data_IF_945882466399
#
_entry.id   IF_945882466399
#
_cell.length_a   1.000
_cell.length_b   1.000
_cell.length_c   1.000
_cell.angle_alpha   90.00
_cell.angle_beta   90.00
_cell.angle_gamma   90.00
#
_symmetry.space_group_name_H-M   'P 1'
#
loop_
_entity.id
_entity.type
_entity.pdbx_description
1 polymer ?
#
# COMPACT_ATOMS: atom_id res chain seq x y z
N UNK A 1 15.47 -18.06 19.72
CA UNK A 1 15.10 -16.83 20.08
C UNK A 1 13.25 -16.81 20.21
N UNK A 2 12.79 -17.05 21.80
CA UNK A 2 11.16 -17.39 21.53
C UNK A 2 10.15 -16.55 21.57
N UNK A 3 9.29 -17.08 20.17
CA UNK A 3 8.51 -16.03 19.92
C UNK A 3 7.72 -15.39 21.13
N UNK A 4 6.55 -14.06 21.15
CA UNK A 4 5.56 -14.25 22.11
C UNK A 4 4.94 -14.93 21.30
N UNK A 5 4.24 -15.95 22.73
CA UNK A 5 2.87 -16.45 22.13
C UNK A 5 1.86 -16.18 23.16
N UNK A 6 0.73 -16.08 22.64
CA UNK A 6 -0.43 -15.85 23.37
C UNK A 6 -0.82 -16.82 24.32
N UNK A 7 -0.81 -16.74 25.55
CA UNK A 7 -0.71 -17.86 26.48
C UNK A 7 -1.86 -19.13 26.34
N UNK A 8 -1.60 -20.08 26.49
CA UNK A 8 -2.66 -21.19 25.90
C UNK A 8 -4.06 -20.79 26.55
N UNK A 9 -3.96 -20.10 27.50
CA UNK A 9 -5.38 -19.73 27.69
C UNK A 9 -5.86 -18.37 27.24
N UNK A 10 -5.10 -17.64 26.61
CA UNK A 10 -5.76 -16.29 26.30
C UNK A 10 -5.84 -15.13 26.70
N UNK A 11 -5.36 -14.77 28.07
CA UNK A 11 -4.76 -14.20 28.81
C UNK A 11 -3.87 -13.28 27.75
N UNK A 12 -3.59 -12.12 27.03
CA UNK A 12 -3.13 -11.54 26.40
C UNK A 12 -2.02 -12.09 25.80
N UNK A 13 -0.78 -11.49 26.16
CA UNK A 13 0.58 -11.49 25.84
C UNK A 13 2.13 -11.44 26.45
N UNK A 14 2.12 -12.85 26.79
CA UNK A 14 3.61 -13.17 27.47
C UNK A 14 4.95 -13.04 26.56
N UNK A 15 5.45 -12.50 26.69
CA UNK A 15 6.89 -12.18 26.57
C UNK A 15 8.14 -12.56 27.44
N UNK A 16 8.56 -13.96 26.91
CA UNK A 16 9.79 -14.68 27.42
C UNK A 16 9.87 -14.95 28.72
N UNK A 17 8.57 -15.18 28.89
CA UNK A 17 8.19 -16.15 30.69
C UNK A 17 8.77 -15.05 31.38
N UNK A 18 8.36 -13.62 31.19
CA UNK A 18 9.22 -12.53 32.48
C UNK A 18 8.28 -11.35 32.45
N UNK A 19 7.11 -11.43 31.57
CA UNK A 19 6.48 -10.21 30.98
C UNK A 19 4.93 -10.39 31.00
N UNK A 20 3.61 -10.80 31.74
CA UNK A 20 2.45 -10.82 31.19
C UNK A 20 2.30 -9.06 30.48
N UNK A 21 1.51 -9.28 29.56
CA UNK A 21 0.85 -7.88 29.38
C UNK A 21 -0.62 -7.95 28.74
N UNK A 22 -1.69 -7.44 29.41
CA UNK A 22 -3.17 -7.80 29.21
C UNK A 22 -3.81 -6.47 28.88
N UNK A 23 -5.25 -6.70 28.78
CA UNK A 23 -6.23 -5.50 28.72
C UNK A 23 -6.62 -6.05 29.95
N UNK A 24 -7.18 -4.78 30.85
CA UNK A 24 -8.06 -4.93 31.87
C UNK A 24 -8.66 -5.86 32.31
N UNK A 25 -9.61 -5.90 31.42
CA UNK A 25 -10.95 -6.65 31.53
C UNK A 25 -10.43 -7.88 31.66
N UNK A 26 -9.52 -8.77 31.28
CA UNK A 26 -8.46 -10.05 31.59
C UNK A 26 -8.00 -10.28 32.89
N UNK A 27 -8.39 -8.87 33.99
CA UNK A 27 -7.77 -9.19 34.92
C UNK A 27 -8.31 -10.45 36.08
N UNK A 28 -9.85 -10.37 35.97
CA UNK A 28 -11.03 -10.97 36.85
C UNK A 28 -10.50 -13.20 36.16
N UNK A 29 -10.42 -12.64 35.08
CA UNK A 29 -9.68 -13.88 34.52
C UNK A 29 -7.82 -14.73 35.18
N UNK A 30 -7.55 -14.27 35.20
CA UNK A 30 -6.40 -14.52 35.83
C UNK A 30 -5.96 -15.31 37.01
N UNK A 31 -5.38 -16.48 37.24
CA UNK A 31 -5.05 -17.20 37.87
C UNK A 31 -5.44 -16.40 39.12
N UNK A 32 -5.33 -16.87 40.52
CA UNK A 32 -5.92 -15.99 41.89
C UNK A 32 -4.23 -15.40 42.33
N UNK A 33 -3.42 -16.20 42.41
CA UNK A 33 -1.83 -15.11 42.60
C UNK A 33 -1.45 -14.38 41.99
N UNK A 34 -1.99 -14.07 40.29
CA UNK A 34 -1.66 -13.18 39.36
C UNK A 34 -2.52 -11.86 39.60
N UNK A 35 -4.09 -12.22 40.10
CA UNK A 35 -5.11 -10.63 40.88
C UNK A 35 -4.62 -10.57 41.89
N UNK A 36 -4.47 -11.04 42.63
CA UNK A 36 -3.75 -10.79 44.08
C UNK A 36 -2.43 -9.94 43.84
N UNK A 37 -1.77 -10.23 43.33
CA UNK A 37 -0.55 -9.21 42.37
C UNK A 37 -0.86 -7.98 41.87
N UNK A 38 -1.95 -7.90 41.38
CA UNK A 38 -2.31 -6.63 40.62
C UNK A 38 -3.55 -6.02 41.51
N UNK A 39 -3.98 -6.73 42.61
CA UNK A 39 -4.63 -6.21 43.49
C UNK A 39 -3.57 -5.42 44.66
N UNK A 40 -2.86 -5.63 44.95
CA UNK A 40 -1.66 -5.24 45.60
C UNK A 40 -0.87 -3.88 45.47
N UNK A 41 -1.44 -3.76 43.53
CA UNK A 41 -0.44 -2.92 42.99
C UNK A 41 -2.09 -1.60 43.36
N UNK A 42 -3.04 -1.91 43.26
CA UNK A 42 -4.28 -1.20 43.10
C UNK A 42 -4.50 -0.63 44.58
N UNK A 43 -4.04 -1.15 45.39
CA UNK A 43 -3.92 -1.02 46.90
C UNK A 43 -2.73 0.48 47.42
N UNK A 44 -1.93 0.52 46.38
CA UNK A 44 -1.00 1.65 46.49
C UNK A 44 -0.96 2.72 44.95
N UNK A 45 -1.71 2.37 44.13
CA UNK A 45 -2.37 3.76 43.36
C UNK A 45 -3.37 4.05 43.41
N UNK A 46 -4.73 2.98 43.84
CA UNK A 46 -5.42 3.63 43.50
C UNK A 46 -7.01 2.34 42.55
N UNK A 47 -7.93 3.13 42.49
CA UNK A 47 -8.64 2.55 41.43
C UNK A 47 -8.33 2.09 39.78
N UNK A 48 -8.61 0.97 39.28
CA UNK A 48 -8.34 0.73 38.20
C UNK A 48 -8.95 1.82 36.83
N UNK A 49 -9.86 2.58 37.04
CA UNK A 49 -10.97 2.98 35.98
C UNK A 49 -10.19 3.73 35.23
N UNK A 50 -10.38 3.38 33.86
CA UNK A 50 -9.77 3.84 33.14
C UNK A 50 -8.21 3.49 32.20
N UNK A 51 -7.43 2.63 33.15
CA UNK A 51 -6.47 1.84 32.51
C UNK A 51 -7.18 1.00 31.84
N UNK A 52 -6.65 1.13 30.59
CA UNK A 52 -7.10 -0.31 29.11
C UNK A 52 -5.62 -1.20 29.51
N UNK A 53 -4.43 -1.29 29.91
CA UNK A 53 -3.23 -2.15 29.87
C UNK A 53 -2.77 -2.80 30.97
N UNK A 54 -2.54 -3.43 31.38
CA UNK A 54 -1.75 -4.16 32.81
C UNK A 54 -0.65 -4.72 32.44
N UNK A 55 0.42 -4.47 32.90
CA UNK A 55 1.85 -5.22 32.55
C UNK A 55 2.25 -5.55 33.83
N UNK A 56 2.49 -7.04 34.03
CA UNK A 56 3.08 -7.79 35.44
C UNK A 56 4.00 -8.12 34.50
N UNK A 57 5.19 -7.41 35.45
CA UNK A 57 6.49 -7.87 35.78
C UNK A 57 6.87 -9.07 36.51
N UNK A 58 7.12 -10.59 36.21
CA UNK A 58 6.85 -11.64 37.15
C UNK A 58 8.29 -11.22 37.94
N UNK A 59 9.40 -11.14 37.71
CA UNK A 59 10.75 -10.90 38.03
C UNK A 59 11.20 -9.85 39.05
N UNK A 60 10.48 -8.61 38.93
CA UNK A 60 11.31 -7.80 39.31
C UNK A 60 10.11 -6.71 40.13
N UNK A 61 9.24 -7.61 40.42
CA UNK A 61 8.00 -7.13 41.68
C UNK A 61 7.22 -5.42 41.13
N UNK A 62 7.60 -5.31 39.74
CA UNK A 62 6.59 -4.37 39.27
C UNK A 62 5.44 -4.50 38.53
N UNK A 63 4.63 -3.64 38.72
CA UNK A 63 3.75 -3.53 38.34
C UNK A 63 2.98 -2.28 37.16
N UNK A 64 2.99 -2.41 36.16
CA UNK A 64 2.82 -1.09 35.05
C UNK A 64 1.57 -1.11 34.41
N UNK A 65 0.70 0.28 34.76
CA UNK A 65 -0.90 0.45 34.34
C UNK A 65 -0.30 1.59 33.16
N UNK A 66 -1.30 1.29 32.15
CA UNK A 66 -0.96 2.53 30.81
C UNK A 66 -2.52 2.74 30.01
N UNK A 67 -2.57 3.95 30.24
CA UNK A 67 -4.03 4.71 29.73
C UNK A 67 -3.74 5.06 28.51
N UNK A 68 -4.78 5.10 27.53
CA UNK A 68 -4.11 5.65 26.27
C UNK A 68 -6.07 6.49 26.10
N UNK A 69 -5.77 7.18 24.84
CA UNK A 69 -6.97 8.68 24.57
C UNK A 69 -7.96 7.84 23.77
N UNK A 70 -8.77 6.81 23.03
CA UNK A 70 -9.41 5.95 22.77
C UNK A 70 -9.10 4.87 22.26
N UNK A 71 -9.03 3.89 23.26
CA UNK A 71 -8.21 2.47 23.47
C UNK A 71 -9.48 2.01 22.19
N UNK A 72 -11.05 1.72 22.48
CA UNK A 72 -11.98 1.33 21.45
C UNK A 72 -11.98 1.84 20.45
N UNK A 73 -12.09 3.19 20.26
CA UNK A 73 -12.30 3.89 19.11
C UNK A 73 -11.49 3.84 18.13
N UNK A 74 -10.00 3.69 18.33
CA UNK A 74 -9.01 3.75 17.59
C UNK A 74 -8.03 2.82 17.61
N UNK A 75 -7.73 2.29 16.14
CA UNK A 75 -6.94 1.46 16.05
C UNK A 75 -5.56 1.35 16.49
N UNK A 76 -4.53 2.57 16.24
CA UNK A 76 -3.72 2.60 16.55
C UNK A 76 -3.89 3.97 17.76
N UNK A 77 -4.53 3.73 19.45
CA UNK A 77 -4.72 4.88 20.08
C UNK A 77 -3.14 4.91 20.86
N UNK A 78 -3.18 6.59 21.47
CA UNK A 78 -1.78 7.33 21.75
C UNK A 78 -1.82 6.72 23.27
N UNK A 79 -0.78 6.88 23.82
CA UNK A 79 -0.86 6.27 25.15
C UNK A 79 -0.50 7.79 25.79
N UNK A 80 -1.53 8.17 26.93
CA UNK A 80 -1.72 9.06 27.66
C UNK A 80 -0.84 9.04 29.23
N UNK A 81 -0.97 7.92 29.88
CA UNK A 81 -0.39 8.09 30.91
C UNK A 81 0.26 6.76 31.53
N UNK A 82 1.23 6.65 31.53
CA UNK A 82 2.01 5.12 31.88
C UNK A 82 2.49 5.59 33.57
N UNK A 83 1.80 4.25 34.59
CA UNK A 83 2.09 4.36 35.75
C UNK A 83 2.79 2.70 35.81
N UNK A 84 3.91 3.27 37.03
CA UNK A 84 4.82 2.35 37.84
C UNK A 84 4.94 2.15 38.91
N UNK A 85 4.15 0.70 39.43
CA UNK A 85 4.36 0.37 40.50
C UNK A 85 5.75 -0.51 41.25
N UNK A 86 6.78 -0.04 41.94
CA UNK A 86 7.35 -1.20 42.84
C UNK A 86 6.87 -1.47 43.23
N UNK A 87 6.46 -2.82 43.68
CA UNK A 87 5.67 -3.60 44.97
C UNK A 87 6.32 -3.03 46.52
N UNK A 88 7.67 -3.93 45.99
CA UNK A 88 8.91 -4.07 46.94
C UNK A 88 8.79 -2.70 47.77
N UNK A 89 9.18 -1.68 46.91
CA UNK A 89 9.61 -0.47 47.67
C UNK A 89 8.49 0.26 48.29
N UNK A 90 7.10 0.13 47.59
CA UNK A 90 5.81 0.81 47.91
C UNK A 90 6.13 2.14 47.08
N UNK A 91 6.60 2.46 45.63
CA UNK A 91 6.75 3.78 45.36
C UNK A 91 6.10 3.32 44.01
N UNK A 92 5.96 4.40 43.26
CA UNK A 92 5.43 4.88 42.45
C UNK A 92 5.65 6.19 41.58
N UNK A 93 5.91 5.70 40.49
CA UNK A 93 6.74 6.48 39.30
C UNK A 93 5.10 7.19 38.27
N UNK A 94 4.86 8.07 38.00
CA UNK A 94 3.94 8.33 37.05
C UNK A 94 4.58 9.04 35.83
N UNK A 95 4.22 8.98 34.58
CA UNK A 95 4.62 9.13 33.00
C UNK A 95 3.32 9.88 32.77
N UNK A 96 3.36 11.25 32.44
CA UNK A 96 1.84 11.53 31.95
C UNK A 96 2.63 12.20 30.49
N UNK A 97 1.92 11.67 29.22
CA UNK A 97 2.33 12.36 28.07
C UNK A 97 1.41 13.10 27.31
N UNK A 98 2.07 14.48 26.23
CA UNK A 98 1.55 15.57 26.44
C UNK A 98 2.64 16.26 25.76
N UNK A 99 2.38 17.77 25.89
CA UNK A 99 3.42 18.47 25.30
C UNK A 99 4.33 18.73 26.69
N UNK A 100 5.69 18.75 26.45
CA UNK A 100 6.69 18.14 25.03
C UNK A 100 7.05 16.86 24.75
N UNK A 101 6.20 15.88 25.35
CA UNK A 101 6.90 14.10 25.02
C UNK A 101 5.73 13.89 24.66
N UNK A 102 5.74 13.60 23.44
CA UNK A 102 4.99 12.81 22.29
C UNK A 102 4.43 11.66 23.26
N UNK A 103 3.02 11.72 22.56
CA UNK A 103 2.68 9.69 23.34
C UNK A 103 2.86 8.76 22.65
N UNK A 104 3.30 7.56 22.61
CA UNK A 104 3.83 6.48 22.06
C UNK A 104 2.48 6.08 21.94
N UNK A 105 2.73 5.37 20.33
CA UNK A 105 1.22 4.52 20.20
C UNK A 105 1.49 3.53 20.12
N UNK A 106 -0.02 2.68 19.93
CA UNK A 106 -0.14 1.31 20.60
C UNK A 106 -0.31 0.61 19.11
N UNK A 107 0.77 -0.49 18.89
CA UNK A 107 0.83 -0.65 17.86
C UNK A 107 0.22 -2.55 18.33
N UNK A 108 0.04 -3.09 17.11
CA UNK A 108 -0.46 -4.64 17.28
C UNK A 108 -1.83 -4.73 18.79
N UNK A 109 -2.57 -3.81 18.90
CA UNK A 109 -3.46 -3.72 20.10
C UNK A 109 -4.04 -5.32 20.39
N UNK A 110 -4.41 -5.88 18.70
CA UNK A 110 -5.19 -7.26 19.00
C UNK A 110 -4.33 -8.49 20.39
N UNK A 111 -2.85 -8.22 20.50
CA UNK A 111 -2.31 -9.14 21.06
C UNK A 111 -2.45 -9.03 22.42
N UNK A 112 -3.26 -7.87 23.32
CA UNK A 112 -3.33 -7.71 24.59
C UNK A 112 -5.23 -8.11 24.62
N UNK A 113 -6.04 -8.71 23.55
CA UNK A 113 -7.00 -8.37 23.32
C UNK A 113 -7.18 -10.22 23.80
N UNK A 114 -8.59 -10.60 24.47
CA UNK A 114 -9.03 -12.42 24.49
C UNK A 114 -10.15 -11.80 22.85
N UNK A 115 -10.25 -13.09 22.58
CA UNK A 115 -11.36 -13.36 21.29
C UNK A 115 -12.84 -13.06 21.41
N UNK A 116 -13.16 -12.69 22.98
CA UNK A 116 -14.43 -12.53 23.62
C UNK A 116 -14.47 -11.13 23.32
N UNK A 117 -13.48 -10.14 22.96
CA UNK A 117 -13.46 -8.71 22.94
C UNK A 117 -14.27 -8.47 21.71
N UNK A 118 -15.31 -7.28 21.80
CA UNK A 118 -15.80 -6.90 20.76
C UNK A 118 -15.46 -6.13 19.52
N UNK A 119 -14.14 -5.34 19.84
CA UNK A 119 -12.71 -4.97 18.61
C UNK A 119 -12.10 -6.15 18.31
N UNK A 120 -11.84 -7.52 19.14
CA UNK A 120 -10.87 -8.11 18.47
C UNK A 120 -11.02 -8.70 17.40
N UNK A 121 -11.96 -8.87 16.49
CA UNK A 121 -11.84 -9.40 15.03
C UNK A 121 -11.15 -8.30 14.05
N UNK A 122 -11.66 -7.36 13.97
CA UNK A 122 -11.78 -5.89 13.35
C UNK A 122 -9.96 -5.24 13.41
N UNK A 123 -9.50 -5.13 14.80
CA UNK A 123 -8.41 -5.22 15.73
C UNK A 123 -7.58 -6.28 15.00
N UNK A 124 -7.89 -7.99 15.01
CA UNK A 124 -6.90 -8.68 14.24
C UNK A 124 -6.26 -8.26 12.82
N UNK A 125 -7.54 -7.98 11.98
CA UNK A 125 -7.63 -7.68 10.41
C UNK A 125 -6.55 -6.70 10.07
N UNK A 126 -6.51 -5.68 11.42
CA UNK A 126 -5.96 -3.93 11.31
C UNK A 126 -4.37 -4.74 11.06
N UNK A 127 -4.05 -5.64 12.29
CA UNK A 127 -2.57 -5.58 13.06
C UNK A 127 -2.15 -6.41 11.59
N UNK A 128 -3.04 -7.55 10.83
CA UNK A 128 -2.12 -8.39 10.16
C UNK A 128 -2.03 -8.15 8.90
N UNK A 129 -2.79 -6.91 8.02
CA UNK A 129 -2.90 -6.10 7.12
C UNK A 129 -1.84 -4.86 7.65
N UNK A 130 -1.56 -4.38 8.69
CA UNK A 130 -0.57 -3.27 9.26
C UNK A 130 1.07 -4.19 9.22
N UNK A 131 1.10 -5.14 10.06
CA UNK A 131 2.66 -6.28 9.92
C UNK A 131 2.88 -6.65 8.34
N UNK A 132 1.91 -6.90 6.99
CA UNK A 132 1.96 -7.50 6.18
C UNK A 132 3.30 -5.92 4.92
N UNK A 133 2.72 -4.99 5.79
CA UNK A 133 3.74 -3.42 5.42
C UNK A 133 4.95 -4.01 5.32
N UNK A 134 5.58 -4.39 6.80
CA UNK A 134 7.07 -4.95 7.03
C UNK A 134 7.19 -3.48 7.36
N UNK A 135 6.95 -2.35 7.82
CA UNK A 135 7.40 -0.95 8.29
C UNK A 135 8.63 -1.13 9.67
N UNK A 136 8.03 -1.65 10.58
CA UNK A 136 8.74 -1.97 11.74
C UNK A 136 9.22 -3.18 12.11
N UNK A 137 9.66 -3.43 12.94
CA UNK A 137 9.59 -4.74 14.03
C UNK A 137 8.53 -4.71 15.05
N UNK A 138 7.16 -6.17 14.48
CA UNK A 138 6.18 -5.84 15.03
C UNK A 138 6.74 -6.27 17.18
N UNK A 139 7.67 -6.48 17.23
CA UNK A 139 7.84 -7.07 18.92
C UNK A 139 8.70 -5.73 19.20
N UNK A 140 8.75 -4.95 18.79
CA UNK A 140 9.70 -3.56 19.03
C UNK A 140 8.37 -2.60 19.64
N UNK A 141 9.10 -1.31 19.50
CA UNK A 141 8.09 0.23 20.05
C UNK A 141 7.19 0.67 18.86
N UNK A 142 7.91 -0.07 17.86
CA UNK A 142 7.24 1.07 16.43
C UNK A 142 7.76 2.07 16.14
N UNK A 143 7.03 2.80 14.97
CA UNK A 143 7.67 4.15 14.42
C UNK A 143 6.58 4.87 15.57
N UNK A 144 7.14 6.14 15.55
CA UNK A 144 5.79 7.29 15.79
C UNK A 144 4.66 7.31 15.18
N UNK A 145 3.78 8.13 15.56
CA UNK A 145 2.47 8.11 14.65
C UNK A 145 3.37 9.15 13.08
N UNK A 146 3.65 9.87 13.54
CA UNK A 146 3.63 10.81 12.15
C UNK A 146 4.81 10.11 11.30
N UNK A 147 5.47 9.40 11.79
CA UNK A 147 6.28 8.60 10.46
C UNK A 147 5.46 7.12 10.19
N UNK A 148 4.79 6.49 10.89
CA UNK A 148 3.86 6.01 10.01
C UNK A 148 2.92 6.47 9.11
N UNK A 149 2.33 7.64 9.35
CA UNK A 149 1.44 8.49 8.29
C UNK A 149 2.10 8.56 7.32
N UNK A 150 3.42 8.81 7.27
CA UNK A 150 3.93 9.53 6.33
C UNK A 150 4.54 8.05 5.11
N UNK A 151 4.77 7.19 5.73
CA UNK A 151 4.87 5.85 5.21
C UNK A 151 4.00 5.51 4.59
N UNK A 152 2.68 5.56 4.92
CA UNK A 152 1.58 5.35 4.36
C UNK A 152 0.82 5.71 3.38
N UNK A 153 1.38 7.24 3.70
CA UNK A 153 1.06 8.24 2.08
C UNK A 153 1.92 8.12 1.43
N UNK A 154 3.17 7.68 1.77
CA UNK A 154 4.39 7.50 0.39
C UNK A 154 3.84 6.09 -0.19
N UNK A 155 2.74 5.34 -0.01
CA UNK A 155 1.97 4.17 -0.42
C UNK A 155 0.57 4.21 -0.85
N UNK A 156 0.20 5.76 -1.01
CA UNK A 156 -1.17 5.96 -1.26
C UNK A 156 -2.09 5.17 -0.33
N UNK A 157 -1.34 5.18 0.75
CA UNK A 157 -2.45 4.45 1.90
C UNK A 157 -2.69 5.31 3.07
N UNK A 158 -3.95 4.88 3.74
CA UNK A 158 -4.26 5.74 5.23
C UNK A 158 -5.15 4.97 6.18
N UNK A 159 -4.80 5.42 7.49
CA UNK A 159 -6.26 4.23 8.01
C UNK A 159 -7.59 4.74 8.12
N UNK A 160 -8.34 3.58 7.95
CA UNK A 160 -9.60 4.29 7.79
C UNK A 160 -10.36 3.28 8.52
N UNK A 161 -11.55 3.82 9.27
CA UNK A 161 -12.52 2.58 10.22
C UNK A 161 -11.65 1.18 10.42
N UNK A 162 -10.66 1.45 11.44
CA UNK A 162 -10.04 -0.28 11.34
C UNK A 162 -9.28 -1.12 10.32
N UNK A 163 -9.09 -0.33 9.11
CA UNK A 163 -8.15 -0.55 7.97
C UNK A 163 -7.23 0.09 7.51
N UNK A 164 -6.37 -0.45 6.59
CA UNK A 164 -6.04 0.31 5.50
C UNK A 164 -5.76 0.41 4.38
N UNK A 165 -6.92 1.39 3.91
CA UNK A 165 -7.54 1.94 2.98
C UNK A 165 -6.77 2.58 1.90
N UNK A 166 -6.88 2.63 0.46
CA UNK A 166 -6.19 3.19 -0.57
C UNK A 166 -6.56 4.92 -0.01
N UNK A 167 -6.04 5.72 -0.63
CA UNK A 167 -5.45 7.03 0.12
C UNK A 167 -7.22 7.96 -0.74
N UNK A 168 -7.64 8.67 0.18
CA UNK A 168 -8.90 9.44 -0.12
C UNK A 168 -8.21 10.75 -0.83
N UNK A 169 -7.27 11.71 -0.45
CA UNK A 169 -6.75 12.58 -0.97
C UNK A 169 -6.45 12.96 -2.37
N UNK A 170 -5.62 14.15 -2.75
CA UNK A 170 -5.34 14.15 -4.10
C UNK A 170 -3.98 14.64 -3.72
N UNK A 171 -2.97 14.30 -4.32
CA UNK A 171 -1.01 14.49 -3.80
C UNK A 171 -1.18 15.60 -4.73
N UNK A 172 0.50 16.48 -4.44
CA UNK A 172 0.76 17.59 -5.07
C UNK A 172 1.54 16.71 -7.08
N UNK A 173 1.51 16.82 -7.66
CA UNK A 173 2.08 16.29 -9.20
C UNK A 173 3.41 16.00 -8.71
N UNK A 174 4.08 16.96 -7.67
CA UNK A 174 5.44 16.86 -7.41
C UNK A 174 6.02 15.26 -6.02
N UNK A 175 4.79 15.28 -5.38
CA UNK A 175 4.91 14.15 -4.68
C UNK A 175 5.33 12.44 -5.81
N UNK A 176 6.21 11.91 -5.07
CA UNK A 176 7.01 10.72 -5.36
C UNK A 176 5.55 9.61 -6.27
N UNK A 177 5.85 8.90 -7.37
CA UNK A 177 4.99 7.85 -7.38
C UNK A 177 6.06 6.34 -8.06
N UNK A 178 6.33 5.59 -7.36
CA UNK A 178 7.18 4.65 -7.04
C UNK A 178 7.96 5.45 -6.80
N UNK A 179 9.51 4.21 -6.91
CA UNK A 179 10.72 4.91 -6.58
C UNK A 179 11.08 5.96 -7.93
N UNK A 180 11.18 5.71 -8.91
CA UNK A 180 11.63 6.59 -9.82
C UNK A 180 10.82 7.79 -10.81
N UNK A 181 9.94 8.06 -10.42
CA UNK A 181 8.68 9.05 -11.09
C UNK A 181 8.26 9.98 -9.43
N UNK A 182 7.37 11.08 -10.32
CA UNK A 182 6.56 11.87 -9.82
C UNK A 182 5.48 11.82 -10.57
N UNK A 183 4.23 11.95 -9.77
CA UNK A 183 3.00 12.19 -10.81
C UNK A 183 2.59 12.86 -11.73
N UNK A 184 4.03 14.06 -11.81
CA UNK A 184 3.73 14.67 -12.85
C UNK A 184 3.92 14.20 -14.24
N UNK A 185 5.29 13.07 -14.08
CA UNK A 185 6.16 12.62 -15.15
C UNK A 185 4.60 11.35 -15.92
N UNK A 186 3.86 11.17 -15.25
CA UNK A 186 2.90 10.45 -15.64
C UNK A 186 1.48 11.69 -16.90
N UNK A 187 1.71 12.09 -15.89
CA UNK A 187 0.26 13.50 -16.20
C UNK A 187 0.54 15.00 -17.14
N UNK A 188 2.03 14.82 -16.90
CA UNK A 188 2.67 15.90 -17.99
C UNK A 188 3.60 15.42 -18.96
N UNK A 189 3.53 14.53 -19.58
CA UNK A 189 4.15 13.84 -20.83
C UNK A 189 3.28 13.22 -22.01
N UNK A 190 4.05 12.93 -22.91
CA UNK A 190 3.80 12.69 -24.93
C UNK A 190 3.43 14.08 -25.50
N UNK A 191 3.43 13.67 -26.57
CA UNK A 191 3.36 14.60 -27.63
C UNK A 191 2.23 16.03 -27.48
N UNK A 192 0.89 14.83 -27.28
CA UNK A 192 -0.09 15.58 -27.43
C UNK A 192 -0.62 16.92 -26.09
N UNK A 193 0.25 16.50 -25.15
CA UNK A 193 0.28 17.34 -23.88
C UNK A 193 1.18 18.29 -23.87
N UNK A 194 2.78 17.96 -24.57
CA UNK A 194 3.39 19.24 -24.73
C UNK A 194 3.07 20.06 -25.94
N UNK A 195 2.14 19.85 -27.17
CA UNK A 195 2.07 20.65 -27.80
C UNK A 195 0.64 21.20 -27.42
N UNK A 196 -0.34 21.10 -26.47
CA UNK A 196 -1.60 21.65 -26.15
C UNK A 196 -1.74 22.15 -24.53
N UNK A 197 -0.70 21.87 -23.95
CA UNK A 197 -0.56 22.68 -22.85
C UNK A 197 -1.73 22.47 -21.65
N UNK A 198 -2.90 21.35 -22.17
CA UNK A 198 -4.04 21.47 -21.59
C UNK A 198 -4.19 21.28 -20.10
N UNK A 199 -4.21 21.74 -18.93
CA UNK A 199 -4.92 21.24 -17.95
C UNK A 199 -5.60 19.46 -17.71
N UNK A 200 -4.73 18.86 -17.19
CA UNK A 200 -4.60 17.63 -17.31
C UNK A 200 -4.20 16.71 -15.96
N UNK A 201 -4.59 17.22 -15.30
CA UNK A 201 -4.62 16.50 -13.58
C UNK A 201 -5.72 15.84 -13.78
N UNK A 202 -5.58 14.62 -13.04
CA UNK A 202 -6.74 13.53 -12.31
C UNK A 202 -7.38 14.52 -11.16
N UNK A 203 -8.92 14.10 -11.42
CA UNK A 203 -9.93 15.08 -10.28
C UNK A 203 -10.10 13.97 -9.39
N UNK A 204 -9.84 11.99 -9.75
CA UNK A 204 -10.10 11.19 -8.69
C UNK A 204 -8.82 10.82 -7.99
N UNK A 205 -8.66 11.07 -6.52
CA UNK A 205 -7.50 10.43 -5.69
C UNK A 205 -7.61 8.74 -6.35
N UNK A 206 -8.63 8.18 -6.58
CA UNK A 206 -8.32 6.81 -7.18
C UNK A 206 -7.55 6.74 -8.18
N UNK A 207 -7.44 7.99 -9.38
CA UNK A 207 -6.72 8.02 -10.42
C UNK A 207 -5.24 7.74 -9.97
N UNK A 208 -4.98 8.59 -8.82
CA UNK A 208 -3.58 8.83 -7.80
C UNK A 208 -3.21 7.54 -7.31
N UNK A 209 -4.04 6.62 -7.15
CA UNK A 209 -4.01 5.70 -6.49
C UNK A 209 -2.94 4.19 -7.63
N UNK A 210 -4.06 4.29 -8.21
CA UNK A 210 -4.13 3.20 -9.30
C UNK A 210 -2.39 4.08 -10.54
N UNK A 211 -2.21 5.20 -10.79
CA UNK A 211 -0.70 5.50 -11.26
C UNK A 211 0.31 5.25 -10.42
N UNK A 212 0.26 5.20 -8.85
CA UNK A 212 1.22 4.64 -7.82
C UNK A 212 1.21 3.29 -7.96
N UNK A 213 0.30 2.59 -7.78
CA UNK A 213 0.26 1.09 -7.82
C UNK A 213 0.69 0.44 -9.43
N UNK A 214 0.40 1.28 -10.70
CA UNK A 214 1.07 1.09 -12.07
C UNK A 214 2.71 1.06 -11.75
N UNK A 215 3.15 2.22 -11.00
CA UNK A 215 4.46 2.89 -10.86
C UNK A 215 5.14 1.81 -10.29
N UNK A 216 4.30 1.33 -9.16
CA UNK A 216 5.61 0.10 -8.48
C UNK A 216 5.61 -1.62 -8.68
N UNK A 217 4.50 -1.78 -9.20
CA UNK A 217 4.28 -3.19 -9.83
C UNK A 217 4.60 -3.34 -11.40
N UNK A 218 4.89 -2.30 -12.35
CA UNK A 218 4.90 -2.19 -13.22
C UNK A 218 6.32 -1.54 -13.64
N UNK A 219 6.74 0.15 -13.63
CA UNK A 219 7.49 0.22 -13.77
C UNK A 219 8.68 0.39 -13.03
N UNK A 220 8.56 0.03 -11.82
CA UNK A 220 9.62 -0.34 -10.76
C UNK A 220 10.61 -1.01 -11.31
N UNK A 221 10.23 -2.24 -11.22
CA UNK A 221 10.71 -3.52 -11.79
C UNK A 221 11.44 -3.46 -13.03
N UNK A 222 10.39 -2.55 -14.23
CA UNK A 222 11.13 -2.76 -15.51
C UNK A 222 12.65 -1.73 -15.08
N UNK A 223 12.31 -0.92 -14.62
CA UNK A 223 13.38 0.37 -14.43
C UNK A 223 14.41 -0.63 -13.28
N UNK A 224 14.24 -1.42 -12.52
CA UNK A 224 15.41 -1.82 -11.92
C UNK A 224 15.83 -3.01 -13.04
N UNK A 225 15.26 -2.95 -13.93
CA UNK A 225 16.13 -4.48 -14.62
C UNK A 225 16.78 -3.81 -15.85
N UNK A 226 16.25 -3.26 -16.83
CA UNK A 226 16.43 -2.56 -17.64
C UNK A 226 17.35 -1.09 -17.80
N UNK A 227 17.32 -0.55 -16.66
CA UNK A 227 17.49 1.22 -16.78
C UNK A 227 16.51 1.54 -16.72
N UNK A 228 16.57 3.20 -17.15
CA UNK A 228 15.76 4.30 -17.01
C UNK A 228 14.66 3.49 -18.09
N UNK A 229 13.99 4.52 -18.34
CA UNK A 229 12.30 3.95 -19.77
C UNK A 229 12.15 5.83 -19.91
N UNK A 230 11.77 6.08 -21.39
CA UNK A 230 11.25 7.16 -21.48
C UNK A 230 9.02 7.03 -21.46
N UNK A 231 8.68 7.35 -20.75
CA UNK A 231 7.23 7.55 -20.90
C UNK A 231 6.74 8.44 -21.94
N UNK A 232 6.23 7.90 -23.40
CA UNK A 232 5.64 8.44 -24.21
C UNK A 232 3.90 9.17 -24.19
N UNK A 233 3.61 8.27 -23.47
CA UNK A 233 1.70 8.64 -22.95
C UNK A 233 1.86 8.43 -21.91
N UNK A 234 0.42 8.72 -21.12
CA UNK A 234 0.34 8.72 -19.75
C UNK A 234 -0.82 9.02 -19.33
N UNK A 235 -1.26 9.49 -18.20
CA UNK A 235 -2.85 9.88 -17.87
C UNK A 235 -3.31 10.49 -19.06
N UNK A 236 -4.61 10.49 -18.96
CA UNK A 236 -5.29 11.53 -20.03
C UNK A 236 -6.72 11.92 -19.28
N UNK A 237 -6.77 13.16 -19.27
CA UNK A 237 -8.28 13.85 -19.09
C UNK A 237 -8.91 13.73 -20.29
N UNK A 238 -10.39 13.78 -19.82
CA UNK A 238 -11.31 13.63 -21.29
C UNK A 238 -11.51 15.35 -21.79
N UNK A 239 -10.43 16.00 -21.79
CA UNK A 239 -9.81 16.90 -22.35
C UNK A 239 -9.20 17.10 -23.35
N UNK A 240 -7.86 16.61 -22.66
CA UNK A 240 -6.77 15.98 -23.45
C UNK A 240 -6.83 14.75 -24.79
N UNK A 241 -7.46 13.72 -24.07
CA UNK A 241 -7.94 12.88 -24.88
C UNK A 241 -8.77 13.00 -26.24
N UNK A 242 -9.32 14.26 -26.07
CA UNK A 242 -9.92 15.15 -27.48
C UNK A 242 -9.11 15.34 -28.76
N UNK A 243 -7.82 15.85 -28.23
CA UNK A 243 -6.81 16.23 -28.94
C UNK A 243 -5.89 15.14 -29.63
N UNK A 244 -6.89 13.75 -29.00
CA UNK A 244 -5.50 13.18 -30.04
C UNK A 244 -6.13 12.35 -31.50
N UNK A 245 -5.41 12.37 -32.46
CA UNK A 245 -5.78 12.16 -33.53
C UNK A 245 -6.09 10.50 -33.97
N UNK A 246 -7.63 10.21 -33.80
CA UNK A 246 -7.39 8.74 -33.85
C UNK A 246 -9.00 8.72 -33.19
N UNK A 247 -9.84 7.17 -33.27
CA UNK A 247 -10.69 6.38 -32.74
C UNK A 247 -10.28 6.07 -31.48
N UNK A 248 -10.04 6.52 -30.59
CA UNK A 248 -10.30 6.27 -28.91
C UNK A 248 -11.01 5.85 -28.18
N UNK A 249 -11.47 4.52 -27.73
CA UNK A 249 -12.35 3.78 -27.72
C UNK A 249 -12.60 4.23 -25.96
N UNK A 250 -13.21 5.31 -25.39
CA UNK A 250 -12.84 5.94 -23.98
C UNK A 250 -13.41 5.20 -22.74
N UNK A 251 -14.24 4.02 -23.31
CA UNK A 251 -14.62 2.97 -22.50
C UNK A 251 -13.47 1.67 -22.25
N UNK A 252 -12.93 1.74 -23.00
CA UNK A 252 -11.86 0.66 -22.62
C UNK A 252 -10.31 1.64 -22.42
N UNK A 253 -10.46 2.48 -22.29
CA UNK A 253 -8.67 2.93 -22.22
C UNK A 253 -8.31 3.09 -20.69
N UNK A 254 -7.60 2.58 -20.41
CA UNK A 254 -7.13 2.87 -19.26
C UNK A 254 -6.37 3.83 -18.56
N UNK A 255 -5.48 4.79 -19.82
CA UNK A 255 -5.13 5.99 -19.82
C UNK A 255 -6.04 7.19 -19.08
N UNK A 256 -7.43 7.06 -19.09
CA UNK A 256 -8.55 7.82 -18.10
C UNK A 256 -8.49 7.25 -17.03
N UNK A 257 -7.71 6.37 -16.49
CA UNK A 257 -7.64 6.31 -14.96
C UNK A 257 -9.12 5.51 -14.18
N UNK A 258 -9.18 6.16 -13.25
CA UNK A 258 -10.95 5.62 -12.57
C UNK A 258 -11.96 7.33 -12.29
N UNK A 259 -11.34 8.03 -13.60
CA UNK A 259 -11.97 9.64 -13.85
C UNK A 259 -13.76 8.93 -13.91
N UNK A 260 -14.79 10.00 -14.00
CA UNK A 260 -15.80 9.45 -14.09
C UNK A 260 -16.67 10.88 -14.65
N UNK A 261 -17.27 10.17 -15.84
CA UNK A 261 -18.50 10.81 -17.03
C UNK A 261 -19.24 11.77 -15.90
N UNK A 262 -19.71 12.63 -16.51
CA UNK A 262 -20.56 13.56 -16.13
C UNK A 262 -22.26 13.33 -15.26
N UNK A 263 -22.29 11.45 -15.27
CA UNK A 263 -23.56 10.92 -14.39
C UNK A 263 -23.04 9.88 -13.32
N UNK A 264 -21.72 10.07 -13.15
CA UNK A 264 -20.73 9.81 -12.00
C UNK A 264 -20.44 8.30 -12.01
N UNK A 265 -20.14 7.81 -13.27
CA UNK A 265 -19.84 6.20 -13.75
C UNK A 265 -18.47 6.42 -14.22
N UNK A 266 -17.44 5.51 -13.86
CA UNK A 266 -16.15 5.67 -14.69
C UNK A 266 -16.46 5.57 -16.12
N UNK A 267 -15.67 6.32 -16.50
CA UNK A 267 -14.82 6.70 -18.22
C UNK A 267 -14.51 5.12 -18.77
N UNK A 268 -13.54 4.26 -18.07
CA UNK A 268 -12.95 3.37 -18.49
C UNK A 268 -13.36 2.40 -17.92
N UNK A 269 -14.25 1.72 -17.73
CA UNK A 269 -14.75 0.24 -17.23
C UNK A 269 -14.22 -0.42 -16.86
N UNK A 270 -12.72 -0.70 -16.79
CA UNK A 270 -11.60 -1.46 -16.88
C UNK A 270 -11.02 -1.26 -15.76
N UNK A 271 -10.80 0.35 -15.09
CA UNK A 271 -10.03 0.93 -13.81
C UNK A 271 -8.67 0.88 -14.25
N UNK A 272 -8.22 0.80 -13.36
CA UNK A 272 -6.51 1.07 -13.21
C UNK A 272 -6.23 2.00 -13.98
N UNK A 273 -4.80 1.95 -14.35
CA UNK A 273 -4.04 2.53 -15.18
C UNK A 273 -3.52 2.50 -16.28
N UNK A 274 -2.78 3.18 -17.28
CA UNK A 274 -1.82 2.77 -18.22
C UNK A 274 -1.12 3.82 -18.46
N UNK A 275 0.17 3.24 -19.50
CA UNK A 275 1.35 3.99 -19.78
C UNK A 275 1.61 3.72 -21.14
N UNK A 276 2.39 4.56 -21.93
CA UNK A 276 3.15 4.12 -23.29
C UNK A 276 4.28 4.45 -22.67
N UNK A 277 5.43 3.59 -23.41
CA UNK A 277 6.65 3.96 -22.77
C UNK A 277 7.75 3.42 -23.23
N UNK A 278 9.00 3.41 -23.79
CA UNK A 278 9.88 3.04 -24.38
C UNK A 278 11.39 2.77 -23.39
N UNK A 279 12.10 1.72 -23.68
CA UNK A 279 13.08 1.89 -23.21
C UNK A 279 14.22 2.33 -24.49
N UNK A 280 15.13 3.11 -23.98
CA UNK A 280 16.21 3.48 -24.90
C UNK A 280 17.08 2.50 -25.29
N UNK A 281 17.60 2.55 -26.92
CA UNK A 281 18.37 1.17 -27.33
C UNK A 281 18.48 -0.41 -26.46
N UNK A 282 16.92 -0.63 -26.40
CA UNK A 282 16.44 -2.39 -26.10
C UNK A 282 15.51 -2.70 -27.41
N UNK A 283 15.52 -3.68 -27.75
CA UNK A 283 14.30 -4.67 -28.40
C UNK A 283 13.20 -4.13 -26.73
N UNK A 284 12.36 -3.86 -27.45
CA UNK A 284 10.92 -3.32 -27.24
C UNK A 284 9.75 -4.93 -27.23
N UNK A 285 10.09 -5.51 -28.22
CA UNK A 285 9.68 -7.42 -28.12
C UNK A 285 10.00 -8.05 -26.89
N UNK A 286 11.56 -7.41 -26.88
CA UNK A 286 12.49 -8.86 -25.46
C UNK A 286 11.86 -8.07 -24.45
N UNK A 287 11.61 -6.72 -23.99
CA UNK A 287 11.31 -5.78 -22.83
C UNK A 287 10.00 -6.41 -22.91
N UNK A 288 9.01 -6.84 -23.62
CA UNK A 288 7.39 -7.17 -23.19
C UNK A 288 7.69 -8.47 -23.12
N UNK A 289 8.25 -9.36 -23.56
CA UNK A 289 8.88 -11.30 -22.92
C UNK A 289 8.76 -10.77 -21.87
N UNK A 290 10.05 -10.42 -21.42
CA UNK A 290 10.61 -10.22 -20.12
C UNK A 290 9.37 -9.34 -18.78
N UNK A 291 8.62 -8.83 -19.23
CA UNK A 291 7.49 -8.09 -18.25
C UNK A 291 6.24 -9.21 -18.33
N UNK A 292 6.21 -10.01 -19.75
CA UNK A 292 5.36 -11.27 -19.78
C UNK A 292 5.53 -12.02 -18.88
N UNK A 293 6.84 -12.59 -18.28
CA UNK A 293 7.29 -13.29 -17.18
C UNK A 293 7.25 -13.01 -15.81
N UNK A 294 7.74 -11.58 -15.51
CA UNK A 294 8.14 -11.41 -14.27
C UNK A 294 7.00 -10.26 -13.33
N UNK A 295 6.14 -9.57 -14.32
CA UNK A 295 5.62 -8.70 -13.60
C UNK A 295 3.85 -8.92 -13.74
N UNK A 296 3.12 -8.60 -12.78
CA UNK A 296 1.87 -8.49 -12.65
C UNK A 296 1.16 -6.99 -13.86
N UNK A 297 0.43 -7.47 -14.78
CA UNK A 297 -0.29 -6.39 -15.35
C UNK A 297 -1.75 -6.79 -16.31
N UNK A 298 -2.32 -5.85 -16.57
CA UNK A 298 -3.50 -5.68 -17.04
C UNK A 298 -3.72 -6.49 -18.46
N UNK A 299 -2.80 -5.57 -19.36
CA UNK A 299 -3.00 -5.75 -20.73
C UNK A 299 -1.95 -4.98 -20.89
N UNK A 300 -0.99 -6.17 -22.01
CA UNK A 300 0.36 -5.21 -23.06
C UNK A 300 -0.08 -5.67 -24.33
N UNK A 301 0.40 -4.47 -25.02
CA UNK A 301 -0.06 -4.17 -26.35
C UNK A 301 1.58 -3.78 -26.89
N UNK A 302 2.13 -5.05 -28.18
CA UNK A 302 3.15 -4.62 -28.45
C UNK A 302 3.42 -4.12 -30.32
N UNK A 303 3.52 -3.24 -30.38
CA UNK A 303 3.84 -2.17 -31.51
C UNK A 303 5.09 -2.60 -32.47
N UNK A 304 6.09 -2.61 -32.12
CA UNK A 304 6.99 -3.41 -32.87
C UNK A 304 8.67 -3.58 -31.80
N UNK A 305 9.98 -3.64 -32.23
CA UNK A 305 11.31 -3.54 -31.43
C UNK A 305 11.50 -1.89 -31.58
N UNK A 306 11.53 -1.33 -32.55
CA UNK A 306 11.65 0.23 -32.00
C UNK A 306 10.70 0.82 -31.60
N UNK A 307 9.34 0.57 -31.30
CA UNK A 307 8.11 0.74 -30.79
C UNK A 307 7.71 1.03 -29.58
N UNK A 308 7.10 1.99 -28.33
CA UNK A 308 7.29 2.07 -27.28
C UNK A 308 5.80 0.77 -27.36
N UNK A 309 5.95 0.13 -26.01
CA UNK A 309 4.54 -0.33 -25.60
C UNK A 309 3.64 0.18 -24.93
N UNK A 310 2.29 0.04 -25.13
CA UNK A 310 1.20 0.10 -24.12
C UNK A 310 1.20 -0.62 -23.07
N UNK A 311 0.78 -0.59 -21.26
CA UNK A 311 0.88 -1.40 -20.36
C UNK A 311 -0.27 -0.55 -19.59
N UNK A 312 -0.95 -1.35 -18.98
CA UNK A 312 -1.92 -1.37 -18.08
C UNK A 312 -1.54 -2.35 -16.49
N UNK A 313 -2.25 -1.36 -15.00
CA UNK A 313 -2.58 -2.44 -14.11
C UNK A 313 -3.70 -1.65 -13.66
N UNK A 314 -4.70 -2.81 -13.38
CA UNK A 314 -5.72 -2.96 -13.06
C UNK A 314 -6.22 -4.10 -11.95
N UNK A 315 -7.92 -3.78 -11.60
CA UNK A 315 -8.17 -4.72 -10.85
C UNK A 315 -8.58 -6.11 -11.72
N UNK A 316 -8.76 -5.90 -12.67
CA UNK A 316 -9.06 -7.44 -14.00
C UNK A 316 -7.83 -8.32 -13.69
N UNK A 317 -6.28 -7.54 -13.43
CA UNK A 317 -5.43 -8.63 -14.06
C UNK A 317 -5.12 -9.29 -14.99
N UNK A 318 -5.83 -9.10 -16.03
CA UNK A 318 -6.31 -10.10 -17.20
C UNK A 318 -5.27 -10.55 -17.77
N UNK A 319 -3.83 -10.24 -17.32
CA UNK A 319 -2.16 -10.44 -18.26
C UNK A 319 -2.31 -10.84 -19.67
N UNK A 320 -3.44 -9.97 -20.28
CA UNK A 320 -3.71 -10.41 -21.75
C UNK A 320 -2.44 -9.77 -23.19
N UNK A 321 -1.85 -10.40 -23.28
CA UNK A 321 -0.75 -9.85 -24.42
C UNK A 321 -1.59 -9.73 -25.96
N UNK A 322 -1.34 -9.06 -26.15
CA UNK A 322 -1.78 -8.58 -27.73
C UNK A 322 -0.61 -7.78 -28.74
N UNK A 323 -0.51 -8.20 -29.50
CA UNK A 323 0.75 -7.93 -30.99
C UNK A 323 -0.27 -7.52 -32.02
N UNK A 324 0.36 -5.74 -32.24
CA UNK A 324 -0.29 -5.51 -33.29
C UNK A 324 0.88 -5.32 -34.66
N UNK A 325 0.37 -6.12 -35.31
CA UNK A 325 0.89 -6.70 -36.58
C UNK A 325 0.67 -6.41 -37.97
N UNK A 326 1.54 -5.51 -38.20
CA UNK A 326 1.59 -4.84 -39.96
C UNK A 326 0.64 -5.85 -41.20
N UNK A 327 -0.10 -5.66 -41.71
CA UNK A 327 -0.75 -6.31 -42.73
C UNK A 327 -0.26 -5.93 -44.12
N UNK A 328 -0.40 -6.71 -44.91
CA UNK A 328 0.26 -6.37 -46.34
C UNK A 328 0.12 -5.48 -46.47
N UNK A 329 -1.02 -3.93 -46.22
CA UNK A 329 -1.28 -2.83 -46.67
C UNK A 329 -0.50 -2.02 -45.26
N UNK A 330 0.59 -1.37 -45.39
CA UNK A 330 1.53 -0.74 -44.63
C UNK A 330 0.47 0.17 -43.13
N UNK A 331 -0.54 0.31 -43.78
CA UNK A 331 -1.09 1.83 -42.63
C UNK A 331 -2.25 0.76 -41.62
N UNK A 332 -2.51 -0.28 -42.02
CA UNK A 332 -3.42 -1.12 -40.80
C UNK A 332 -2.95 -2.00 -40.13
N UNK A 333 -2.87 -2.10 -38.55
CA UNK A 333 -2.40 -3.15 -37.84
C UNK A 333 -3.52 -3.65 -37.18
N UNK A 334 -3.46 -4.69 -37.61
CA UNK A 334 -4.07 -6.21 -36.81
C UNK A 334 -3.97 -6.33 -35.22
N UNK A 335 -4.69 -5.95 -34.23
CA UNK A 335 -4.62 -7.17 -33.11
C UNK A 335 -4.97 -8.41 -33.03
N UNK A 336 -3.93 -8.87 -32.54
CA UNK A 336 -3.33 -10.65 -32.36
C UNK A 336 -3.29 -10.55 -30.79
N UNK A 337 -4.36 -11.39 -30.12
CA UNK A 337 -4.13 -11.71 -28.44
C UNK A 337 -3.30 -12.91 -28.68
N UNK A 338 -2.61 -13.20 -27.87
CA UNK A 338 -1.65 -14.65 -27.14
C UNK A 338 -1.47 -14.86 -25.99
N UNK A 339 -1.67 -15.91 -25.85
CA UNK A 339 -1.32 -16.65 -24.38
C UNK A 339 0.41 -16.01 -24.40
N UNK A 340 0.78 -15.53 -22.88
CA UNK A 340 2.11 -15.72 -22.61
C UNK A 340 2.85 -16.46 -23.35
N UNK A 341 2.67 -18.31 -23.18
CA UNK A 341 3.75 -19.25 -23.49
C UNK A 341 3.59 -19.21 -25.10
N UNK A 342 2.59 -18.56 -26.08
CA UNK A 342 2.46 -18.22 -27.38
C UNK A 342 3.56 -17.06 -27.81
N UNK A 343 3.08 -16.05 -26.84
CA UNK A 343 4.18 -14.44 -27.10
C UNK A 343 6.05 -14.59 -26.75
N UNK A 344 5.92 -16.06 -25.83
CA UNK A 344 7.14 -16.15 -25.16
C UNK A 344 7.92 -16.54 -26.64
N UNK A 345 7.45 -17.70 -27.39
CA UNK A 345 8.10 -18.00 -28.87
C UNK A 345 7.88 -17.47 -29.72
N UNK A 346 7.00 -15.92 -29.70
CA UNK A 346 6.79 -15.28 -31.01
C UNK A 346 7.84 -14.23 -31.78
N UNK A 347 8.02 -14.42 -32.80
CA UNK A 347 8.88 -13.96 -33.69
C UNK A 347 8.38 -12.84 -34.56
N UNK A 348 8.78 -11.64 -33.70
CA UNK A 348 8.43 -10.32 -34.74
C UNK A 348 8.83 -10.58 -36.42
N UNK A 349 7.52 -10.36 -37.34
CA UNK A 349 8.36 -10.33 -38.38
C UNK A 349 9.03 -9.01 -38.56
N UNK A 350 10.42 -9.18 -39.35
CA UNK A 350 11.40 -8.63 -39.76
C UNK A 350 10.69 -7.77 -40.84
N UNK A 351 11.33 -6.85 -41.31
CA UNK A 351 10.56 -6.01 -42.68
C UNK A 351 11.87 -6.89 -43.84
N UNK A 352 11.26 -7.53 -44.79
CA UNK A 352 12.17 -7.54 -45.46
C UNK A 352 12.60 -6.43 -45.99
N UNK A 353 13.95 -6.56 -46.25
CA UNK A 353 14.61 -5.04 -47.37
C UNK A 353 14.59 -5.83 -48.49
N UNK A 354 13.43 -4.76 -49.04
CA UNK A 354 13.64 -5.35 -50.39
C UNK A 354 14.91 -4.43 -51.38
N UNK A 355 15.71 -4.87 -51.49
CA UNK A 355 17.06 -4.48 -51.91
C UNK A 355 16.67 -4.09 -53.58
N UNK A 356 16.25 -2.69 -53.74
CA UNK A 356 16.12 -1.90 -54.80
C UNK A 356 17.59 -1.59 -55.35
N UNK A 357 18.23 -3.14 -55.93
CA UNK A 357 18.95 -3.01 -56.85
C UNK A 357 18.16 -3.25 -58.41
N UNK A 358 18.01 -2.39 -59.51
CA UNK A 358 17.36 -1.92 -60.57
C UNK A 358 17.25 -1.15 -60.86
#
# INVERSE_FOLDING_TARGET
MTLPCRTSEGFGLLRRERLLQLHASLIERLPAVLRVYVGCGSILYGDLDGIDLVKIHIRSGKLSLMKFDDFDGQPIPLMTERIKIRLRDQDIDFFVYGSPHEPPPLYFKSRYLNEDHHMFEQQSRFDEDLEALSLFDPDGFGLPLQQLQQALASRRLEVSDYALAPSSTIPSLDEPCGAHFTFRHFIECGETWERTRLHNVPQQAATFNALHALATNILDPVIDYFGMIRLTYGFASAALAKEIPGRIAPHLDQHAGHELNRAGKPICSRLGAAVDFLVEDEDMVEVAKWMTANIPFDRLYVYGPDRPIHISYGPEGAHQVVVMSPTATPAQLVPKALTPDKFASFKWPTATSNSLLG
#
